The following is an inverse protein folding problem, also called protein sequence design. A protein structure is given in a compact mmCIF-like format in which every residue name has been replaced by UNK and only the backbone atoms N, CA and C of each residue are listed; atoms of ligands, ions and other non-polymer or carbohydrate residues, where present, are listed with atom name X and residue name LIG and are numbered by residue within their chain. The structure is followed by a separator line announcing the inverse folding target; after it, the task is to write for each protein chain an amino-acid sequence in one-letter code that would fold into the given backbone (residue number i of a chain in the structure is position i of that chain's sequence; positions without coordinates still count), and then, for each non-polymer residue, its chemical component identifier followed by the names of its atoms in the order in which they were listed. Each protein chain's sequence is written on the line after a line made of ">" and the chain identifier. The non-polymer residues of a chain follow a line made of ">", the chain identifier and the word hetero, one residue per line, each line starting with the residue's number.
data_IF_417471214932
#
_entry.id   IF_417471214932
#
_cell.length_a   1.000
_cell.length_b   1.000
_cell.length_c   1.000
_cell.angle_alpha   90.00
_cell.angle_beta   90.00
_cell.angle_gamma   90.00
#
_symmetry.space_group_name_H-M   'P 1'
#
loop_
_entity.id
_entity.type
_entity.pdbx_description
1 polymer ?
#
# COMPACT_ATOMS: atom_id res chain seq x y z
N UNK A 1 -4.42 27.02 -17.15
CA UNK A 1 -5.23 25.71 -16.14
C UNK A 1 -3.82 25.41 -15.00
N UNK A 2 -3.29 25.60 -14.06
CA UNK A 2 -2.40 24.96 -13.05
C UNK A 2 -1.71 23.62 -13.38
N UNK A 3 -1.16 22.48 -14.52
CA UNK A 3 -0.85 21.56 -14.45
C UNK A 3 -1.11 20.68 -12.78
N UNK A 4 -0.37 21.08 -11.81
CA UNK A 4 -0.48 20.95 -10.48
C UNK A 4 -0.74 21.87 -9.36
N UNK A 5 -1.04 21.37 -8.10
CA UNK A 5 -0.65 22.33 -7.46
C UNK A 5 -0.07 21.50 -5.86
N UNK A 6 1.06 21.87 -5.36
CA UNK A 6 1.78 21.20 -4.90
C UNK A 6 2.07 22.36 -3.74
N UNK A 7 1.53 21.74 -2.10
CA UNK A 7 1.96 22.41 -0.85
C UNK A 7 2.20 21.92 -0.10
N UNK A 8 3.87 22.06 0.46
CA UNK A 8 4.32 21.09 1.06
C UNK A 8 5.03 21.88 2.12
N UNK A 9 5.22 21.48 3.98
CA UNK A 9 5.17 21.83 5.06
C UNK A 9 5.90 20.85 5.32
N UNK A 10 7.31 21.17 6.11
CA UNK A 10 8.45 20.46 6.91
C UNK A 10 8.88 21.50 8.13
N UNK A 11 9.56 20.80 8.89
CA UNK A 11 10.47 21.08 10.07
C UNK A 11 11.74 21.22 9.55
N UNK A 12 12.44 20.28 8.21
CA UNK A 12 13.77 20.22 7.78
C UNK A 12 13.86 20.88 7.28
N UNK A 13 15.13 19.94 5.83
CA UNK A 13 15.18 20.39 4.67
C UNK A 13 14.83 18.87 4.08
N UNK A 14 14.00 19.86 2.63
CA UNK A 14 12.77 18.76 2.29
C UNK A 14 13.95 17.38 1.01
N UNK A 15 15.13 18.22 0.83
CA UNK A 15 16.21 16.95 0.19
C UNK A 15 16.13 15.96 1.07
N UNK A 16 16.33 16.22 2.50
CA UNK A 16 15.90 15.15 3.44
C UNK A 16 15.03 14.13 3.83
N UNK A 17 13.86 14.65 2.97
CA UNK A 17 12.07 14.28 2.39
C UNK A 17 12.36 12.41 2.51
N UNK A 18 12.93 12.36 1.50
CA UNK A 18 13.13 10.82 0.90
C UNK A 18 13.63 9.72 1.84
N UNK A 19 14.62 10.47 2.42
CA UNK A 19 15.46 9.84 3.12
C UNK A 19 14.18 9.15 4.52
N UNK A 20 14.13 10.36 5.20
CA UNK A 20 13.00 10.15 6.24
C UNK A 20 11.72 9.22 5.81
N UNK A 21 11.05 8.91 4.53
CA UNK A 21 10.33 8.21 3.87
C UNK A 21 10.57 7.03 3.82
N UNK A 22 11.35 6.36 3.39
CA UNK A 22 12.46 5.52 3.23
C UNK A 22 12.49 4.74 4.58
N UNK A 23 12.92 5.53 5.70
CA UNK A 23 13.60 5.28 6.91
C UNK A 23 12.48 5.00 7.80
N UNK A 24 11.11 5.44 7.89
CA UNK A 24 9.99 5.34 7.99
C UNK A 24 9.30 4.16 7.54
N UNK A 25 8.97 3.85 6.65
CA UNK A 25 8.39 2.86 5.45
C UNK A 25 9.51 1.45 6.05
N UNK A 26 10.88 1.44 6.33
CA UNK A 26 11.77 0.33 6.53
C UNK A 26 10.99 0.48 8.12
N UNK A 27 11.08 0.85 8.86
CA UNK A 27 10.85 0.81 10.31
C UNK A 27 9.30 0.45 10.57
N UNK A 28 8.07 0.72 9.89
CA UNK A 28 6.98 0.43 9.78
C UNK A 28 6.99 -1.14 9.32
N UNK A 29 7.73 -1.64 8.28
CA UNK A 29 7.61 -2.90 7.49
C UNK A 29 8.25 -3.62 9.01
N UNK A 30 9.78 -3.92 9.62
CA UNK A 30 10.64 -4.12 10.04
C UNK A 30 9.92 -4.62 11.67
N UNK A 31 9.74 -3.41 11.71
CA UNK A 31 8.94 -3.96 13.72
C UNK A 31 7.95 -2.77 14.07
N UNK A 32 6.78 -3.17 14.42
CA UNK A 32 5.75 -2.14 14.95
C UNK A 32 6.32 -1.72 16.37
N UNK A 33 7.26 -1.95 16.88
CA UNK A 33 7.95 -1.71 18.21
C UNK A 33 9.11 -0.72 17.56
N UNK A 34 10.10 -0.57 16.42
CA UNK A 34 10.88 0.45 16.32
C UNK A 34 10.07 1.36 15.97
N UNK A 35 9.40 1.30 15.62
CA UNK A 35 8.45 3.35 15.42
C UNK A 35 8.60 4.07 16.68
N UNK A 36 8.78 3.32 18.13
CA UNK A 36 8.49 3.75 19.64
C UNK A 36 10.22 4.29 19.50
N UNK A 37 11.67 3.58 18.55
CA UNK A 37 12.96 4.25 18.94
C UNK A 37 13.28 4.86 18.43
N UNK A 38 12.48 5.32 17.38
CA UNK A 38 12.39 6.56 16.23
C UNK A 38 12.31 8.10 16.73
N UNK A 39 13.34 8.49 18.27
CA UNK A 39 12.99 9.82 18.82
C UNK A 39 13.55 10.94 17.48
N UNK A 40 13.12 10.82 16.73
CA UNK A 40 13.17 12.24 15.70
C UNK A 40 12.25 13.17 15.92
N UNK A 41 12.15 14.46 15.28
CA UNK A 41 11.50 15.67 15.95
C UNK A 41 10.71 16.32 14.90
N UNK A 42 11.78 15.41 13.45
CA UNK A 42 10.30 16.01 12.14
C UNK A 42 9.35 15.33 11.92
N UNK A 43 8.77 16.48 10.72
CA UNK A 43 7.48 16.12 10.42
C UNK A 43 7.46 17.20 8.89
N UNK A 44 6.54 16.30 8.58
CA UNK A 44 6.24 16.54 6.89
C UNK A 44 4.82 16.62 6.72
N UNK A 45 4.45 17.26 5.87
CA UNK A 45 2.88 17.20 5.55
C UNK A 45 2.61 17.81 3.82
N UNK A 46 2.51 17.24 3.33
CA UNK A 46 2.08 17.21 1.77
C UNK A 46 0.62 17.01 1.55
N UNK A 47 0.76 18.30 0.76
CA UNK A 47 -0.86 18.24 -0.24
C UNK A 47 -0.70 18.42 -1.70
N UNK A 48 -1.04 16.92 -2.45
CA UNK A 48 -1.22 17.35 -4.25
C UNK A 48 -2.15 17.17 -4.86
N UNK A 49 -2.65 18.36 -6.05
CA UNK A 49 -3.44 18.15 -6.68
C UNK A 49 -2.54 18.03 -7.92
N UNK A 50 -2.48 16.86 -8.70
CA UNK A 50 -1.78 16.72 -10.03
C UNK A 50 -3.74 16.72 -10.69
N UNK A 51 -3.67 17.28 -12.75
CA UNK A 51 -4.84 17.43 -13.12
C UNK A 51 -3.99 17.22 -15.01
N UNK A 52 -2.96 16.86 -14.91
CA UNK A 52 -2.35 16.72 -16.37
C UNK A 52 -1.12 15.01 -15.83
N UNK A 53 -1.40 14.66 -16.80
CA UNK A 53 -0.14 13.51 -16.88
C UNK A 53 1.57 13.93 -17.03
N UNK A 54 1.44 15.50 -17.67
CA UNK A 54 2.58 15.57 -17.96
C UNK A 54 3.93 15.63 -17.11
N UNK A 55 3.80 15.66 -15.45
CA UNK A 55 4.83 15.54 -14.71
C UNK A 55 5.14 13.87 -14.39
N UNK A 56 4.73 12.89 -14.78
CA UNK A 56 4.84 11.94 -14.95
C UNK A 56 5.74 11.75 -15.99
N UNK A 57 5.40 12.02 -17.50
CA UNK A 57 6.27 11.64 -18.83
C UNK A 57 7.61 12.51 -17.94
N UNK A 58 7.73 13.65 -17.64
CA UNK A 58 9.00 13.89 -17.33
C UNK A 58 9.78 13.16 -16.58
N UNK A 59 9.29 12.34 -15.51
CA UNK A 59 9.60 11.90 -14.47
C UNK A 59 10.11 10.11 -15.34
N UNK A 60 9.64 9.97 -16.67
CA UNK A 60 9.89 8.55 -17.34
C UNK A 60 9.06 7.83 -16.61
N UNK A 61 7.90 7.86 -15.99
CA UNK A 61 6.52 7.47 -15.55
C UNK A 61 5.78 7.21 -17.23
N UNK A 62 5.28 5.70 -16.86
CA UNK A 62 4.25 5.62 -18.10
C UNK A 62 2.66 5.54 -17.81
N UNK A 63 2.53 6.79 -17.37
CA UNK A 63 1.17 7.29 -16.88
C UNK A 63 0.50 8.08 -17.96
N UNK A 64 -0.20 7.67 -18.85
CA UNK A 64 -1.10 7.77 -20.40
C UNK A 64 -2.12 8.89 -19.86
N UNK A 65 -3.36 8.53 -18.31
CA UNK A 65 -4.19 9.42 -18.63
C UNK A 65 -4.56 9.06 -17.09
N UNK A 66 -5.27 10.45 -16.52
CA UNK A 66 -5.81 10.38 -15.45
C UNK A 66 -6.62 11.54 -14.82
N UNK A 67 -7.80 11.76 -14.47
CA UNK A 67 -9.12 12.48 -13.91
C UNK A 67 -7.84 13.03 -12.57
N UNK A 68 -8.33 14.00 -11.49
CA UNK A 68 -7.54 14.52 -10.93
C UNK A 68 -6.95 13.67 -9.86
N UNK A 69 -5.81 13.67 -9.92
CA UNK A 69 -4.60 13.23 -8.54
C UNK A 69 -4.33 13.71 -7.16
N UNK A 70 -5.68 13.27 -6.20
CA UNK A 70 -5.02 13.74 -5.37
C UNK A 70 -4.38 12.94 -4.52
N UNK A 71 -3.34 13.53 -3.85
CA UNK A 71 -2.44 13.29 -2.53
C UNK A 71 -2.46 14.06 -1.41
N UNK A 72 -2.65 13.86 -0.31
CA UNK A 72 -2.48 14.38 1.04
C UNK A 72 -2.17 13.32 2.16
N UNK A 73 -0.90 13.89 2.79
CA UNK A 73 0.02 13.08 4.15
C UNK A 73 0.55 14.01 5.03
N UNK A 74 0.83 13.41 6.16
CA UNK A 74 1.43 14.09 7.26
C UNK A 74 1.93 12.80 7.60
N UNK A 75 3.37 13.19 8.38
CA UNK A 75 3.95 12.11 9.16
C UNK A 75 4.64 12.95 10.62
N UNK A 76 4.60 12.59 11.46
CA UNK A 76 5.47 13.07 13.26
C UNK A 76 5.93 12.02 13.57
N UNK A 77 7.52 12.27 13.52
CA UNK A 77 8.27 11.21 14.30
C UNK A 77 7.99 11.51 15.86
N UNK A 78 7.94 12.78 16.07
CA UNK A 78 7.64 12.99 17.92
C UNK A 78 6.60 12.25 18.09
N UNK A 79 4.99 12.32 17.19
CA UNK A 79 3.89 11.44 17.96
C UNK A 79 3.93 10.48 17.13
N UNK A 80 4.84 9.87 16.43
CA UNK A 80 4.65 8.72 16.08
C UNK A 80 3.76 8.56 14.84
N UNK A 81 3.24 8.81 14.67
CA UNK A 81 1.79 9.08 13.56
C UNK A 81 1.97 9.30 12.35
N UNK A 82 1.85 9.21 11.10
CA UNK A 82 1.48 9.00 10.05
C UNK A 82 0.09 8.83 9.17
N UNK A 83 0.05 9.58 8.44
CA UNK A 83 -1.41 9.29 7.82
C UNK A 83 -1.18 9.96 6.27
N UNK A 84 -2.10 8.80 5.22
CA UNK A 84 -1.69 9.25 3.61
C UNK A 84 -2.89 8.48 2.90
N UNK A 85 -3.28 9.82 2.89
CA UNK A 85 -4.39 9.62 1.49
C UNK A 85 -4.67 9.99 0.12
N UNK A 86 -4.57 9.09 -0.58
CA UNK A 86 -4.76 9.14 -2.08
C UNK A 86 -5.71 8.46 -3.09
N UNK A 87 -6.14 9.25 -3.87
CA UNK A 87 -7.67 9.21 -4.97
C UNK A 87 -7.39 10.05 -6.18
N UNK A 88 -8.04 9.30 -7.14
CA UNK A 88 -8.53 9.39 -8.67
C UNK A 88 -9.85 8.76 -9.04
N UNK A 89 -10.19 9.48 -9.64
CA UNK A 89 -11.67 8.91 -10.28
C UNK A 89 -11.33 7.74 -11.37
N UNK A 90 -10.27 8.13 -12.31
CA UNK A 90 -9.78 7.12 -13.44
C UNK A 90 -8.25 7.31 -13.55
N UNK A 91 -7.61 6.55 -13.84
CA UNK A 91 -6.41 6.56 -14.00
C UNK A 91 -5.92 5.02 -15.06
N UNK A 92 -5.13 5.65 -15.96
CA UNK A 92 -4.15 4.75 -17.56
C UNK A 92 -3.16 4.75 -17.13
N UNK A 93 -1.93 3.59 -16.95
CA UNK A 93 -0.74 3.51 -16.62
C UNK A 93 -0.33 2.48 -16.31
N UNK A 94 0.94 2.08 -17.35
CA UNK A 94 1.48 0.63 -16.64
C UNK A 94 0.81 -0.78 -17.32
N UNK A 95 0.12 -0.76 -18.42
CA UNK A 95 -0.79 -1.85 -18.60
C UNK A 95 -1.81 -1.58 -18.03
N UNK A 96 -2.38 -0.88 -16.52
CA UNK A 96 -3.32 -0.86 -15.64
C UNK A 96 -4.29 0.16 -16.23
N UNK A 97 -5.63 -0.06 -16.22
CA UNK A 97 -6.93 1.09 -16.42
C UNK A 97 -7.73 1.09 -15.43
N UNK A 98 -8.23 1.93 -14.24
CA UNK A 98 -8.82 1.45 -13.51
C UNK A 98 -10.25 3.13 -13.44
N UNK A 99 -11.20 2.79 -12.35
CA UNK A 99 -12.18 3.51 -11.94
C UNK A 99 -12.43 4.04 -10.37
N UNK A 100 -12.33 5.11 -10.37
CA UNK A 100 -12.85 5.29 -8.54
C UNK A 100 -11.36 4.73 -7.84
N UNK A 101 -10.02 4.86 -7.84
CA UNK A 101 -9.48 4.50 -6.90
C UNK A 101 -9.15 5.50 -5.56
N UNK A 102 -8.98 4.52 -4.34
CA UNK A 102 -8.54 5.10 -3.17
C UNK A 102 -7.99 4.81 -2.54
N UNK A 103 -6.99 4.94 -1.77
CA UNK A 103 -6.17 3.96 -0.89
C UNK A 103 -5.77 5.26 0.11
N UNK A 104 -5.97 5.23 1.24
CA UNK A 104 -5.93 5.49 2.67
C UNK A 104 -4.69 4.64 3.68
N UNK A 105 -3.84 5.22 4.42
CA UNK A 105 -2.90 4.27 5.23
C UNK A 105 -2.68 4.96 6.39
N UNK A 106 -2.77 5.20 7.37
CA UNK A 106 -2.36 5.68 8.89
C UNK A 106 -1.55 4.43 9.70
N UNK A 107 -0.85 5.33 10.45
CA UNK A 107 0.61 4.33 11.32
C UNK A 107 0.18 5.44 13.07
N UNK A 108 0.08 5.07 14.02
CA UNK A 108 -0.08 5.36 15.39
C UNK A 108 -0.12 4.57 16.02
N UNK A 109 1.12 5.12 17.15
CA UNK A 109 1.95 4.32 18.15
C UNK A 109 2.73 2.91 18.21
N UNK A 110 3.00 2.47 16.77
CA UNK A 110 3.25 1.21 16.10
C UNK A 110 1.43 0.12 15.35
N UNK A 111 0.97 0.91 15.88
CA UNK A 111 -0.32 0.10 14.89
C UNK A 111 -0.86 1.00 13.83
N UNK A 112 -0.70 -0.22 12.38
CA UNK A 112 -0.96 0.32 10.98
C UNK A 112 -1.63 -0.11 11.04
N UNK A 113 -2.87 0.89 9.84
CA UNK A 113 -4.23 0.58 9.08
C UNK A 113 -3.52 1.05 7.69
N UNK A 114 -4.27 0.25 6.89
CA UNK A 114 -4.69 0.67 5.35
C UNK A 114 -5.20 -0.39 4.47
N UNK A 115 -6.36 0.59 3.36
CA UNK A 115 -7.29 0.07 3.05
C UNK A 115 -6.97 1.07 1.89
N UNK A 116 -7.13 -0.05 0.28
CA UNK A 116 -7.04 0.45 -0.69
C UNK A 116 -8.36 -0.19 -1.39
N UNK A 117 -8.71 0.54 -2.46
CA UNK A 117 -9.97 -0.01 -3.00
C UNK A 117 -9.83 0.60 -4.66
N UNK A 118 -10.07 0.21 -5.95
CA UNK A 118 -10.09 0.58 -6.69
C UNK A 118 -11.30 -0.84 -7.63
N UNK A 119 -12.09 0.07 -8.32
CA UNK A 119 -13.15 0.00 -8.88
C UNK A 119 -12.48 -0.08 -10.64
N UNK A 120 -13.57 -1.33 -11.16
CA UNK A 120 -13.11 -1.81 -12.71
C UNK A 120 -11.87 -1.40 -13.49
N UNK A 121 -10.95 -2.15 -12.73
CA UNK A 121 -9.71 -2.91 -13.15
C UNK A 121 -9.27 -4.11 -14.22
N UNK A 122 -8.56 -3.13 -15.00
CA UNK A 122 -8.43 -3.71 -16.02
C UNK A 122 -6.79 -4.01 -16.11
N UNK A 123 -5.99 -4.97 -16.63
CA UNK A 123 -5.04 -5.10 -16.69
C UNK A 123 -4.48 -5.52 -18.32
N UNK A 124 -4.04 -4.73 -18.97
CA UNK A 124 -4.00 -5.37 -20.41
C UNK A 124 -5.63 -4.88 -20.87
N UNK A 125 -6.11 -6.54 -21.30
CA UNK A 125 -7.58 -6.39 -22.31
C UNK A 125 -8.28 -7.49 -21.00
N UNK A 126 -7.54 -7.69 -19.74
CA UNK A 126 -8.11 -8.56 -18.78
C UNK A 126 -9.18 -7.85 -17.88
N UNK A 127 -10.30 -7.89 -17.72
CA UNK A 127 -11.41 -7.49 -17.12
C UNK A 127 -11.02 -8.04 -15.28
N UNK A 128 -10.90 -7.64 -14.36
CA UNK A 128 -10.37 -7.96 -12.83
C UNK A 128 -11.28 -7.76 -11.93
N UNK A 129 -12.17 -6.77 -12.66
CA UNK A 129 -13.16 -6.15 -11.77
C UNK A 129 -12.64 -5.02 -10.48
N UNK A 130 -13.36 -5.31 -9.39
CA UNK A 130 -12.96 -4.55 -7.88
C UNK A 130 -11.71 -5.14 -7.16
N UNK A 131 -11.00 -4.47 -6.95
CA UNK A 131 -10.13 -4.45 -6.10
C UNK A 131 -9.88 -4.17 -4.82
N UNK A 132 -10.15 -4.91 -3.75
CA UNK A 132 -10.14 -4.49 -2.25
C UNK A 132 -8.97 -5.00 -1.18
N UNK A 133 -8.34 -3.91 -0.71
CA UNK A 133 -7.04 -4.37 0.34
C UNK A 133 -7.39 -3.99 1.32
N UNK A 134 -7.22 -4.65 2.73
CA UNK A 134 -7.19 -4.07 4.02
C UNK A 134 -6.00 -4.32 4.44
N UNK A 135 -5.18 -3.59 5.47
CA UNK A 135 -4.31 -3.87 6.16
C UNK A 135 -4.34 -3.61 7.57
N UNK A 136 -4.28 -4.19 8.99
CA UNK A 136 -4.14 -3.26 10.14
C UNK A 136 -3.22 -4.81 11.22
N UNK A 137 -2.38 -3.91 11.76
CA UNK A 137 -1.62 -4.60 12.53
C UNK A 137 -2.15 -5.22 14.04
N UNK A 138 -2.17 -6.32 13.86
CA UNK A 138 -2.49 -7.45 14.99
C UNK A 138 -0.79 -7.68 16.10
N UNK A 139 -0.61 -7.37 17.50
CA UNK A 139 0.44 -7.70 18.05
C UNK A 139 1.44 -7.08 16.82
N UNK A 140 2.53 -8.30 16.56
CA UNK A 140 3.94 -7.97 15.76
C UNK A 140 3.64 -8.56 14.67
N UNK A 141 2.57 -8.73 13.91
CA UNK A 141 1.44 -9.39 12.67
C UNK A 141 1.02 -8.13 11.91
N UNK A 142 0.85 -8.42 11.13
CA UNK A 142 -0.03 -7.14 10.07
C UNK A 142 -1.07 -8.35 9.61
N UNK A 143 -2.33 -8.12 10.02
CA UNK A 143 -3.05 -9.05 8.74
C UNK A 143 -3.35 -8.24 7.37
N UNK A 144 -3.78 -9.05 6.58
CA UNK A 144 -4.09 -8.71 5.09
C UNK A 144 -5.18 -9.33 4.47
N UNK A 145 -6.07 -8.89 3.90
CA UNK A 145 -7.10 -9.34 3.29
C UNK A 145 -6.98 -8.58 1.80
N UNK A 146 -7.00 -9.58 0.86
CA UNK A 146 -7.37 -9.51 -0.18
C UNK A 146 -8.71 -9.48 -0.64
N UNK A 147 -9.47 -8.81 -1.56
CA UNK A 147 -11.06 -9.32 -2.48
C UNK A 147 -10.72 -8.74 -3.70
N UNK A 148 -11.21 -10.02 -4.60
CA UNK A 148 -11.13 -8.99 -5.73
C UNK A 148 -12.75 -10.05 -6.66
N UNK A 149 -13.70 -8.93 -6.72
CA UNK A 149 -15.12 -8.88 -7.37
C UNK A 149 -15.05 -8.49 -8.67
N UNK A 150 -16.53 -9.30 -9.25
CA UNK A 150 -17.14 -8.40 -10.27
C UNK A 150 -18.52 -8.93 -10.32
N UNK A 151 -19.01 -7.56 -10.54
CA UNK A 151 -20.64 -7.31 -10.10
C UNK A 151 -21.20 -7.87 -9.14
N UNK A 152 -20.66 -7.65 -7.84
CA UNK A 152 -20.84 -7.26 -6.54
C UNK A 152 -20.46 -8.87 -5.74
N UNK A 153 -20.03 -9.98 -6.62
CA UNK A 153 -20.29 -11.66 -6.06
C UNK A 153 -18.27 -11.25 -6.04
N UNK A 154 -17.71 -11.89 -5.14
CA UNK A 154 -16.35 -11.92 -4.41
C UNK A 154 -16.06 -13.40 -5.39
N UNK A 155 -14.88 -13.32 -6.41
CA UNK A 155 -14.43 -14.59 -7.12
C UNK A 155 -13.15 -15.14 -6.47
N UNK A 156 -12.06 -13.92 -5.42
CA UNK A 156 -11.32 -14.59 -4.83
C UNK A 156 -11.32 -13.67 -3.60
N UNK A 157 -11.18 -14.00 -2.55
CA UNK A 157 -10.99 -13.37 -0.78
C UNK A 157 -9.96 -14.22 -0.64
N UNK A 158 -8.85 -13.75 0.22
CA UNK A 158 -7.57 -14.53 0.59
C UNK A 158 -6.91 -13.54 1.59
N UNK A 159 -6.73 -13.89 2.79
CA UNK A 159 -6.42 -13.70 3.73
C UNK A 159 -5.34 -14.16 4.51
N UNK A 160 -4.06 -13.50 4.94
CA UNK A 160 -2.91 -13.83 5.42
C UNK A 160 -2.25 -13.07 6.33
N UNK A 161 -1.30 -13.08 7.38
CA UNK A 161 -0.61 -12.74 8.24
C UNK A 161 0.48 -12.10 7.65
N UNK A 162 1.17 -11.12 7.86
CA UNK A 162 2.59 -10.93 7.08
C UNK A 162 3.60 -10.23 8.55
N UNK A 163 4.48 -11.24 8.22
CA UNK A 163 5.11 -10.61 9.83
C UNK A 163 6.71 -9.68 8.99
N UNK A 164 6.94 -9.13 8.99
CA UNK A 164 7.97 -8.22 8.71
C UNK A 164 9.41 -8.73 9.59
N UNK A 165 10.55 -9.10 8.54
CA UNK A 165 11.78 -9.38 9.17
C UNK A 165 12.71 -8.32 8.54
N UNK A 166 13.60 -8.68 9.30
CA UNK A 166 15.06 -8.04 8.49
C UNK A 166 15.76 -7.70 7.05
N UNK A 167 15.32 -9.20 6.83
CA UNK A 167 15.78 -9.09 4.86
C UNK A 167 14.66 -9.59 4.03
N UNK A 168 13.18 -9.27 4.59
CA UNK A 168 12.14 -9.75 3.97
C UNK A 168 10.98 -9.55 4.70
N UNK A 169 9.89 -10.48 4.25
CA UNK A 169 8.17 -10.80 4.90
C UNK A 169 8.37 -12.29 5.48
N UNK A 170 8.06 -12.99 5.87
CA UNK A 170 6.92 -14.38 6.10
C UNK A 170 5.42 -13.87 6.18
N UNK A 171 4.97 -14.58 5.23
CA UNK A 171 3.67 -14.68 5.01
C UNK A 171 2.78 -16.20 5.36
N UNK A 172 1.88 -15.82 6.05
CA UNK A 172 1.31 -17.06 6.58
C UNK A 172 -0.44 -16.53 6.12
N UNK A 173 -0.22 -17.64 5.32
CA UNK A 173 -1.61 -17.63 4.56
C UNK A 173 -2.48 -18.51 5.86
N UNK A 174 -4.03 -17.73 5.77
CA UNK A 174 -4.64 -18.14 6.71
C UNK A 174 -5.85 -18.54 5.51
N UNK A 175 -6.72 -18.41 4.70
CA UNK A 175 -7.67 -18.54 4.35
C UNK A 175 -7.72 -18.32 2.46
N UNK A 176 -8.16 -18.77 1.83
CA UNK A 176 -8.08 -17.99 0.37
C UNK A 176 -9.77 -19.08 0.03
N UNK A 177 -10.57 -18.05 -0.52
CA UNK A 177 -11.38 -18.59 -0.98
C UNK A 177 -11.91 -18.07 -2.62
N UNK A 178 -11.74 -18.72 -3.46
CA UNK A 178 -11.78 -18.98 -5.03
C UNK A 178 -13.23 -19.67 -5.36
N UNK A 179 -13.95 -18.89 -6.05
CA UNK A 179 -15.36 -19.16 -6.57
C UNK A 179 -16.02 -20.13 -5.87
N UNK A 180 -16.26 -19.79 -4.94
CA UNK A 180 -16.62 -20.03 -3.58
C UNK A 180 -15.94 -21.92 -3.18
N UNK A 181 -15.15 -22.06 -3.71
CA UNK A 181 -14.41 -22.94 -3.03
C UNK A 181 -13.51 -22.16 -2.17
N UNK A 182 -13.79 -22.58 -0.74
CA UNK A 182 -12.62 -22.41 0.50
C UNK A 182 -11.64 -23.40 0.79
N UNK A 183 -10.79 -22.67 0.53
CA UNK A 183 -9.54 -23.15 0.94
C UNK A 183 -8.73 -23.06 2.33
N UNK A 184 -8.47 -23.74 3.74
CA UNK A 184 -7.55 -23.66 4.49
C UNK A 184 -6.28 -24.29 4.69
N UNK A 185 -5.36 -23.14 4.83
CA UNK A 185 -3.86 -23.70 5.01
C UNK A 185 -3.62 -24.38 6.27
N UNK A 186 -3.13 -25.36 5.96
CA UNK A 186 -2.68 -26.02 8.02
C UNK A 186 -1.29 -25.60 7.50
N UNK A 187 -0.46 -24.85 7.42
CA UNK A 187 0.58 -24.35 7.35
C UNK A 187 1.08 -23.85 8.77
N UNK A 188 2.18 -24.94 8.76
CA UNK A 188 2.90 -24.69 9.53
C UNK A 188 4.54 -23.64 9.58
N UNK A 189 4.99 -23.86 8.08
CA UNK A 189 5.89 -22.94 7.65
C UNK A 189 5.70 -21.65 6.68
N UNK A 190 5.65 -20.76 7.04
CA UNK A 190 5.68 -19.44 6.18
C UNK A 190 6.52 -19.40 4.83
N UNK A 191 5.53 -19.22 4.12
CA UNK A 191 6.43 -18.15 2.80
C UNK A 191 7.13 -17.10 3.17
N UNK A 192 8.63 -16.89 2.97
CA UNK A 192 9.60 -15.91 2.45
C UNK A 192 9.30 -15.41 1.57
N UNK A 193 9.45 -14.25 1.46
CA UNK A 193 9.16 -12.78 0.90
C UNK A 193 10.47 -11.92 0.92
N UNK A 194 11.49 -12.26 -0.08
CA UNK A 194 12.47 -10.90 -0.45
C UNK A 194 12.13 -10.11 -1.71
N UNK A 195 13.34 -8.93 -1.35
CA UNK A 195 13.70 -8.44 -2.98
C UNK A 195 14.08 -9.17 -3.78
N UNK A 196 14.46 -10.58 -3.97
CA UNK A 196 15.15 -11.58 -4.75
C UNK A 196 14.68 -12.78 -5.27
N UNK A 197 13.38 -13.05 -4.22
CA UNK A 197 13.39 -14.48 -3.90
C UNK A 197 12.15 -14.69 -3.02
N UNK A 198 11.38 -15.32 -3.59
CA UNK A 198 10.12 -16.29 -2.74
C UNK A 198 10.36 -17.86 -2.29
N UNK A 199 10.49 -17.88 -0.99
CA UNK A 199 11.00 -19.64 -0.84
C UNK A 199 9.71 -19.78 -0.13
N UNK A 200 9.38 -21.07 -0.77
CA UNK A 200 8.15 -21.72 0.36
C UNK A 200 8.98 -23.01 0.73
N UNK A 201 8.98 -23.12 1.85
CA UNK A 201 9.61 -24.63 2.48
C UNK A 201 9.03 -25.64 2.37
N UNK A 202 7.63 -25.83 2.45
CA UNK A 202 6.98 -26.78 1.98
C UNK A 202 5.50 -26.30 1.39
N UNK A 203 5.42 -26.90 0.19
CA UNK A 203 3.56 -26.55 -0.35
C UNK A 203 2.84 -28.02 -0.45
N UNK A 204 2.15 -28.06 1.03
CA UNK A 204 1.24 -29.15 0.77
C UNK A 204 -0.18 -28.70 0.09
N UNK A 205 -0.17 -28.79 -0.81
CA UNK A 205 -1.95 -28.51 -1.08
C UNK A 205 -2.96 -29.48 -1.29
#
# INVERSE_FOLDING_TARGET
>A
ADDAIIDIASNFDLLASQEMLQAWAKNVLNSPDSLMQAAGTRALSIDLQLTSPGIFHVLGMDVTDFDTLFVSGAINEKLQTADIIASTRHFTGYGISLDSFYTQAAANGGVITATMDADKVFYATTDIGHIGVELHTIKDTVAANLVLSRDTAAYLDFHTRLLPMREGMQVYPDALDVYEMKYQFAWNDPVFVSDSSVVFDQLLI
#
